data_IF_458013245863
#
_entry.id   IF_458013245863
#
_cell.length_a   1.000
_cell.length_b   1.000
_cell.length_c   1.000
_cell.angle_alpha   90.00
_cell.angle_beta   90.00
_cell.angle_gamma   90.00
#
_symmetry.space_group_name_H-M   'P 1'
#
loop_
_entity.id
_entity.type
_entity.pdbx_description
1 polymer ?
#
# COMPACT_ATOMS: atom_id res chain seq x y z
N UNK A 1 2.91 -3.76 13.53
CA UNK A 1 3.56 -3.93 12.05
C UNK A 1 3.76 -2.45 11.00
N UNK A 2 5.14 -2.02 11.06
CA UNK A 2 5.49 -1.26 10.27
C UNK A 2 4.56 -0.96 9.19
N UNK A 3 5.01 0.01 8.20
CA UNK A 3 4.93 0.29 7.05
C UNK A 3 5.64 -0.45 6.31
N UNK A 4 6.98 -0.74 6.72
CA UNK A 4 7.61 -1.42 5.95
C UNK A 4 7.04 -3.09 5.93
N UNK A 5 7.22 -3.39 7.10
CA UNK A 5 6.11 -4.51 6.94
C UNK A 5 5.15 -4.87 6.38
N UNK A 6 4.10 -4.26 6.32
CA UNK A 6 2.43 -3.92 5.49
C UNK A 6 3.29 -3.69 4.10
N UNK A 7 4.19 -3.34 3.52
CA UNK A 7 4.99 -2.85 2.44
C UNK A 7 5.15 -4.51 1.85
N UNK A 8 6.18 -5.59 2.83
CA UNK A 8 6.25 -6.77 2.43
C UNK A 8 5.00 -7.57 2.94
N UNK A 9 3.96 -7.67 3.10
CA UNK A 9 3.22 -8.46 3.49
C UNK A 9 1.94 -7.96 1.75
N UNK A 10 1.89 -6.86 1.29
CA UNK A 10 1.35 -6.67 0.50
C UNK A 10 1.94 -7.55 -0.83
N UNK A 11 3.63 -7.46 -0.96
CA UNK A 11 4.71 -7.61 -2.02
C UNK A 11 4.24 -9.22 -1.99
N UNK A 12 4.13 -10.22 -1.02
CA UNK A 12 4.00 -11.14 -0.70
C UNK A 12 2.61 -11.84 -1.18
N UNK A 13 1.27 -11.29 -1.15
CA UNK A 13 0.07 -11.34 -1.18
C UNK A 13 0.26 -11.32 -2.78
N UNK A 14 0.83 -10.32 -3.06
CA UNK A 14 0.65 -9.93 -4.42
C UNK A 14 1.34 -11.26 -5.43
N UNK A 15 2.33 -11.95 -5.48
CA UNK A 15 3.09 -12.42 -5.48
C UNK A 15 2.72 -14.14 -5.29
N UNK A 16 2.24 -14.21 -4.05
CA UNK A 16 1.18 -15.75 -4.32
C UNK A 16 -0.08 -15.49 -5.03
N UNK A 17 -0.73 -14.22 -5.72
CA UNK A 17 -1.74 -14.54 -6.33
C UNK A 17 -1.33 -14.33 -7.72
N UNK A 18 0.07 -14.26 -8.06
CA UNK A 18 1.03 -14.17 -9.44
C UNK A 18 0.47 -13.14 -10.25
N UNK A 19 0.41 -11.48 -9.64
CA UNK A 19 0.04 -10.88 -9.78
C UNK A 19 1.19 -9.89 -10.12
N UNK A 20 0.99 -9.17 -11.42
CA UNK A 20 2.43 -8.66 -11.62
C UNK A 20 1.97 -6.50 -10.74
N UNK A 21 2.90 -5.98 -11.08
CA UNK A 21 2.87 -4.60 -10.63
C UNK A 21 2.12 -3.69 -11.86
N UNK A 22 1.69 -4.75 -12.69
CA UNK A 22 1.12 -3.63 -14.43
C UNK A 22 -0.20 -4.09 -14.04
N UNK A 23 -0.87 -5.56 -13.36
CA UNK A 23 -1.70 -5.96 -13.18
C UNK A 23 -2.83 -5.08 -12.13
N UNK A 24 -2.19 -4.65 -10.77
CA UNK A 24 -2.51 -4.30 -10.15
C UNK A 24 -2.73 -2.80 -10.23
N UNK A 25 -1.52 -2.18 -11.25
CA UNK A 25 -1.56 -0.73 -11.55
C UNK A 25 -2.92 0.07 -12.71
N UNK A 26 -3.21 -1.20 -13.09
CA UNK A 26 -4.38 -1.38 -13.99
C UNK A 26 -5.80 -1.24 -13.42
N UNK A 27 -5.92 -2.27 -11.81
CA UNK A 27 -7.14 -2.34 -11.75
C UNK A 27 -7.03 -1.44 -10.47
N UNK A 28 -6.18 -0.88 -10.10
CA UNK A 28 -6.33 0.47 -8.62
C UNK A 28 -6.43 1.50 -9.89
N UNK A 29 -5.69 1.66 -11.00
CA UNK A 29 -5.75 2.83 -11.51
C UNK A 29 -4.63 4.01 -10.76
N UNK A 30 -3.71 3.24 -10.36
CA UNK A 30 -2.12 3.84 -9.46
C UNK A 30 -0.96 3.11 -9.68
N UNK A 31 -0.11 3.86 -10.52
CA UNK A 31 0.80 3.80 -11.39
C UNK A 31 2.34 2.69 -10.22
N UNK A 32 2.29 1.99 -11.27
CA UNK A 32 3.56 1.22 -10.98
C UNK A 32 4.74 1.52 -9.82
N UNK A 33 5.57 2.74 -10.61
CA UNK A 33 6.46 3.52 -8.93
C UNK A 33 5.77 3.26 -8.05
N UNK A 34 4.62 3.90 -7.71
CA UNK A 34 3.63 4.27 -6.67
C UNK A 34 3.34 2.97 -5.83
N UNK A 35 3.13 1.54 -6.46
CA UNK A 35 3.05 0.47 -5.74
C UNK A 35 4.07 0.03 -5.27
N UNK A 36 5.24 -0.24 -5.98
CA UNK A 36 6.38 -0.19 -5.86
C UNK A 36 6.43 0.28 -4.82
N UNK A 37 7.11 1.78 -4.60
CA UNK A 37 7.01 2.56 -3.42
C UNK A 37 6.39 1.95 -1.72
N UNK A 38 5.30 1.71 -2.15
CA UNK A 38 4.79 1.17 -1.20
C UNK A 38 5.11 -0.27 -0.73
N UNK A 39 5.07 -1.33 -1.79
CA UNK A 39 5.80 -2.09 -1.27
C UNK A 39 7.13 -2.26 -0.48
N UNK A 40 8.24 -1.58 -1.04
CA UNK A 40 9.35 -1.02 -0.12
C UNK A 40 8.96 -0.21 1.17
N UNK A 41 7.74 -0.10 1.57
CA UNK A 41 7.49 1.45 2.63
C UNK A 41 7.96 2.64 2.35
N UNK A 42 8.31 2.67 1.06
CA UNK A 42 9.43 4.16 0.75
C UNK A 42 8.42 5.26 0.39
N UNK A 43 7.61 6.01 1.27
CA UNK A 43 6.90 7.01 1.09
C UNK A 43 7.25 8.30 0.27
N UNK A 44 9.05 8.23 0.29
CA UNK A 44 9.31 9.57 -0.13
C UNK A 44 9.05 10.26 -1.63
N UNK A 45 8.86 9.31 -2.21
CA UNK A 45 8.73 9.96 -3.68
C UNK A 45 7.47 10.15 -3.79
N UNK A 46 6.07 10.23 -2.68
CA UNK A 46 4.80 10.36 -3.20
C UNK A 46 4.23 12.03 -3.08
N UNK A 47 3.85 12.50 -3.61
CA UNK A 47 3.34 13.68 -3.57
C UNK A 47 2.76 14.54 -2.22
N UNK A 48 1.70 13.30 -1.68
CA UNK A 48 1.54 14.08 -0.31
C UNK A 48 1.32 12.42 0.29
N UNK A 49 1.36 12.92 1.77
CA UNK A 49 1.03 11.19 2.72
C UNK A 49 -0.29 11.06 2.00
N UNK A 50 -1.26 11.26 2.37
CA UNK A 50 -2.99 11.23 2.03
C UNK A 50 -2.99 10.84 1.02
N UNK A 51 -2.51 10.41 -0.32
CA UNK A 51 -2.62 9.70 -1.11
C UNK A 51 -1.83 8.45 -1.27
N UNK A 52 -0.83 8.54 -0.10
CA UNK A 52 -0.27 7.02 0.50
C UNK A 52 -1.24 6.20 0.99
N UNK A 53 -2.10 7.08 2.07
CA UNK A 53 -2.89 6.43 2.73
C UNK A 53 -3.90 5.39 1.88
N UNK A 54 -4.38 6.82 1.36
CA UNK A 54 -5.15 6.03 0.06
C UNK A 54 -5.36 4.72 -0.66
N UNK A 55 -3.78 5.23 -1.37
CA UNK A 55 -3.34 4.20 -1.85
C UNK A 55 -3.26 2.69 -1.29
N UNK A 56 -2.57 2.96 0.26
CA UNK A 56 -2.16 1.42 0.61
C UNK A 56 -3.40 0.75 1.22
N UNK A 57 -4.23 1.55 1.64
CA UNK A 57 -6.01 0.83 1.52
C UNK A 57 -6.44 0.28 0.87
N UNK A 58 -6.65 1.00 -1.12
CA UNK A 58 -6.85 -0.09 -1.77
C UNK A 58 -6.30 -1.11 -2.31
N UNK A 59 -5.24 -0.77 -2.13
CA UNK A 59 -4.08 -2.30 -2.43
C UNK A 59 -4.42 -3.40 -1.24
N UNK A 60 -4.15 -3.22 0.11
CA UNK A 60 -4.63 -3.96 0.91
C UNK A 60 -5.94 -4.77 0.82
N UNK A 61 -6.96 -3.83 0.57
CA UNK A 61 -8.44 -4.25 0.20
C UNK A 61 -8.48 -5.32 -1.22
N UNK A 62 -7.69 -4.92 -1.76
CA UNK A 62 -7.42 -5.00 -3.15
C UNK A 62 -7.00 -6.71 -3.05
N UNK A 63 -6.02 -7.39 -2.16
CA UNK A 63 -5.11 -8.17 -2.07
C UNK A 63 -6.09 -8.96 -0.79
N UNK A 64 -7.04 -8.29 -0.11
CA UNK A 64 -7.47 -8.99 0.83
C UNK A 64 -7.34 -8.86 2.40
N UNK A 65 -6.09 -8.13 2.35
CA UNK A 65 -5.50 -8.25 4.04
C UNK A 65 -6.32 -7.69 4.67
N UNK A 66 -6.80 -8.74 6.21
CA UNK A 66 -7.57 -8.04 6.95
C UNK A 66 -7.29 -6.47 7.39
N UNK A 67 -8.13 -5.73 8.08
CA UNK A 67 -8.12 -4.60 8.15
C UNK A 67 -7.88 -4.26 8.98
N UNK A 68 -7.80 -4.74 10.51
CA UNK A 68 -7.20 -4.37 11.27
C UNK A 68 -5.72 -4.72 11.37
N UNK A 69 -4.87 -5.16 10.34
CA UNK A 69 -3.34 -5.35 10.07
C UNK A 69 -3.02 -3.82 9.85
N UNK A 70 -3.64 -3.50 8.78
CA UNK A 70 -3.30 -2.40 8.03
C UNK A 70 -3.77 -1.21 8.48
N UNK A 71 -4.58 -1.15 9.28
CA UNK A 71 -5.44 0.02 9.98
C UNK A 71 -4.77 1.17 11.00
N UNK A 72 -3.96 0.02 11.23
CA UNK A 72 -3.14 1.01 12.91
C UNK A 72 -1.45 1.35 11.97
N UNK A 73 -1.23 0.94 10.40
CA UNK A 73 -0.30 1.54 9.92
C UNK A 73 -0.77 2.27 9.20
N UNK A 74 -1.85 2.73 8.78
CA UNK A 74 -2.66 4.05 7.59
C UNK A 74 -2.64 5.18 9.13
N UNK A 75 -3.19 4.80 9.99
CA UNK A 75 -3.76 5.78 11.57
C UNK A 75 -1.99 6.44 11.52
N UNK A 76 -1.26 5.48 11.09
CA UNK A 76 0.29 6.33 12.03
C UNK A 76 1.11 6.83 10.91
N UNK A 77 0.02 7.10 9.73
CA UNK A 77 0.35 7.66 8.61
C UNK A 77 0.02 9.02 8.27
N UNK A 78 -1.49 9.49 9.26
CA UNK A 78 -1.79 10.89 9.58
C UNK A 78 -1.35 11.11 10.38
N UNK A 79 -0.38 12.29 10.31
CA UNK A 79 0.34 13.15 11.26
C UNK A 79 -0.77 13.57 11.97
N UNK A 80 -1.48 14.66 11.23
CA UNK A 80 -1.92 15.22 11.77
C UNK A 80 -3.94 15.29 11.89
N UNK A 81 -4.20 14.93 12.01
CA UNK A 81 -5.25 14.75 11.76
C UNK A 81 -5.89 15.92 11.66
N UNK A 82 -6.17 15.72 11.82
CA UNK A 82 -6.28 16.79 11.57
C UNK A 82 -7.05 17.56 11.68
#
# INVERSE_FOLDING_TARGET
MTLEELGAALRAKREERGLSLENVSERLKISTSHLDALEKGDLSGMPHTAYAKGFLRSYARYLGLPEDEYKPVLDSLSPDRS
#
